data_IF_797183399630
#
_entry.id   IF_797183399630
#
_cell.length_a   1.000
_cell.length_b   1.000
_cell.length_c   1.000
_cell.angle_alpha   90.00
_cell.angle_beta   90.00
_cell.angle_gamma   90.00
#
_symmetry.space_group_name_H-M   'P 1'
#
loop_
_entity.id
_entity.type
_entity.pdbx_description
1 polymer ?
#
# COMPACT_ATOMS: atom_id res chain seq x y z
N UNK A 1 -24.57 -11.38 2.52
CA UNK A 1 -23.18 -10.33 2.29
C UNK A 1 -22.49 -11.00 1.34
N UNK A 2 -21.72 -10.40 0.41
CA UNK A 2 -20.73 -10.67 -0.52
C UNK A 2 -19.48 -11.30 0.56
N UNK A 3 -18.85 -12.46 0.08
CA UNK A 3 -17.78 -12.81 0.54
C UNK A 3 -16.78 -11.59 0.19
N UNK A 4 -16.63 -10.95 -0.94
CA UNK A 4 -15.53 -9.63 -1.12
C UNK A 4 -15.44 -8.77 0.22
N UNK A 5 -16.57 -8.12 0.77
CA UNK A 5 -15.85 -7.63 2.24
C UNK A 5 -15.70 -8.42 3.19
N UNK A 6 -15.75 -9.50 3.47
CA UNK A 6 -15.07 -10.66 4.47
C UNK A 6 -13.36 -10.72 4.27
N UNK A 7 -12.99 -10.01 2.95
CA UNK A 7 -11.55 -10.16 3.22
C UNK A 7 -11.04 -8.92 3.54
N UNK A 8 -11.85 -7.48 3.25
CA UNK A 8 -11.37 -6.15 2.82
C UNK A 8 -11.14 -5.29 4.41
N UNK A 9 -12.80 -5.70 4.89
CA UNK A 9 -13.44 -5.34 6.29
C UNK A 9 -13.63 -6.48 6.90
N UNK A 10 -13.26 -7.20 7.22
CA UNK A 10 -13.84 -8.61 7.60
C UNK A 10 -13.52 -7.96 10.01
N UNK A 11 -14.22 -8.08 10.67
CA UNK A 11 -14.67 -6.87 11.64
C UNK A 11 -12.98 -7.55 12.55
N UNK A 12 -12.71 -8.67 12.69
CA UNK A 12 -11.67 -9.06 13.59
C UNK A 12 -9.71 -8.03 13.11
N UNK A 13 -10.26 -7.62 11.39
CA UNK A 13 -9.09 -6.75 10.90
C UNK A 13 -8.96 -5.38 11.03
N UNK A 14 -9.81 -4.70 11.78
CA UNK A 14 -10.37 -3.53 12.10
C UNK A 14 -9.68 -3.42 13.52
N UNK A 15 -8.49 -3.26 13.61
CA UNK A 15 -7.99 -3.12 14.48
C UNK A 15 -7.09 -1.20 14.85
N UNK A 16 -7.23 -0.63 14.09
CA UNK A 16 -6.87 0.76 13.55
C UNK A 16 -5.47 0.82 13.74
N UNK A 17 -4.50 1.92 14.40
CA UNK A 17 -3.35 1.83 14.10
C UNK A 17 -2.42 0.89 15.34
N UNK A 18 -3.09 -0.16 15.92
CA UNK A 18 -2.38 -0.58 16.61
C UNK A 18 -1.62 -2.21 15.78
N UNK A 19 -0.26 -1.90 15.64
CA UNK A 19 0.69 -2.84 14.49
C UNK A 19 0.29 -4.38 15.26
N UNK A 20 0.80 -4.27 16.97
CA UNK A 20 0.82 -5.54 17.57
C UNK A 20 -0.61 -6.40 17.72
N UNK A 21 -1.64 -5.46 17.58
CA UNK A 21 -2.70 -6.32 17.25
C UNK A 21 -3.65 -6.98 15.90
N UNK A 22 -2.92 -5.57 14.96
CA UNK A 22 -2.62 -6.47 13.21
C UNK A 22 -1.86 -7.66 13.24
N UNK A 23 -0.50 -7.98 13.74
CA UNK A 23 0.02 -9.07 13.86
C UNK A 23 -0.93 -10.37 14.35
N UNK A 24 -1.37 -10.46 15.41
CA UNK A 24 -2.37 -11.27 15.97
C UNK A 24 -3.14 -11.54 14.93
N UNK A 25 -3.51 -10.82 14.53
CA UNK A 25 -4.99 -11.13 13.63
C UNK A 25 -4.53 -11.63 11.72
N UNK A 26 -3.16 -11.82 12.11
CA UNK A 26 -2.28 -13.09 10.81
C UNK A 26 -1.81 -11.44 9.97
N UNK A 27 -1.49 -10.72 9.69
CA UNK A 27 -0.88 -8.95 9.87
C UNK A 27 0.36 -9.46 9.53
N UNK A 28 1.14 -9.35 8.29
CA UNK A 28 2.74 -9.02 8.13
C UNK A 28 3.30 -10.88 7.87
N UNK A 29 2.19 -11.73 7.41
CA UNK A 29 2.61 -12.71 7.02
C UNK A 29 2.63 -12.69 5.42
N UNK A 30 1.68 -11.96 4.79
CA UNK A 30 1.70 -11.61 3.33
C UNK A 30 3.35 -11.24 3.11
N UNK A 31 3.73 -9.97 3.77
CA UNK A 31 5.05 -9.42 3.68
C UNK A 31 6.40 -10.68 4.04
N UNK A 32 5.87 -11.24 4.57
CA UNK A 32 7.30 -12.17 5.32
C UNK A 32 7.30 -13.61 4.04
N UNK A 33 5.95 -13.56 3.50
CA UNK A 33 6.24 -14.38 2.52
C UNK A 33 6.27 -13.67 0.67
N UNK A 34 5.89 -12.57 0.79
CA UNK A 34 6.82 -11.78 -0.37
C UNK A 34 8.04 -11.62 -0.30
N UNK A 35 8.86 -11.71 1.04
CA UNK A 35 10.33 -11.38 1.38
C UNK A 35 10.99 -12.70 1.27
N UNK A 36 10.54 -14.00 1.25
CA UNK A 36 10.99 -15.23 0.79
C UNK A 36 10.89 -15.36 -0.39
N UNK A 37 9.85 -15.02 -0.69
CA UNK A 37 10.00 -14.89 -2.80
C UNK A 37 9.00 -14.41 -3.17
N UNK A 38 10.56 -12.98 -3.72
CA UNK A 38 9.63 -11.59 -3.89
C UNK A 38 9.42 -11.93 -5.39
N UNK A 39 10.29 -12.83 -6.17
CA UNK A 39 9.89 -12.79 -7.56
C UNK A 39 8.74 -13.50 -7.79
N UNK A 40 8.21 -14.19 -7.37
CA UNK A 40 6.55 -14.71 -7.21
C UNK A 40 5.78 -14.10 -7.22
N UNK A 41 6.12 -12.60 -6.93
CA UNK A 41 5.29 -11.91 -6.47
C UNK A 41 3.96 -11.41 -8.29
N UNK A 42 4.53 -11.14 -8.82
CA UNK A 42 4.28 -10.85 -10.24
C UNK A 42 3.35 -11.92 -10.70
N UNK A 43 3.44 -13.54 -10.67
CA UNK A 43 3.29 -14.70 -10.93
C UNK A 43 1.93 -14.76 -10.00
N UNK A 44 2.05 -14.56 -9.05
CA UNK A 44 0.84 -14.82 -7.83
C UNK A 44 -0.28 -13.81 -8.16
N UNK A 45 -0.23 -12.62 -8.56
CA UNK A 45 -1.05 -11.60 -9.14
C UNK A 45 -1.73 -11.73 -10.19
N UNK A 46 -0.59 -12.38 -11.45
CA UNK A 46 -1.55 -12.91 -12.63
C UNK A 46 -2.35 -14.53 -12.36
N UNK A 47 -1.88 -15.14 -11.55
CA UNK A 47 -2.76 -16.40 -11.35
C UNK A 47 -4.08 -15.88 -10.28
N UNK A 48 -4.09 -14.80 -9.62
CA UNK A 48 -5.34 -14.42 -8.79
C UNK A 48 -6.12 -13.53 -9.34
N UNK A 49 -5.62 -12.59 -11.00
CA UNK A 49 -6.42 -12.12 -11.83
C UNK A 49 -6.32 -10.71 -11.24
N UNK A 50 -6.10 -10.61 -10.32
CA UNK A 50 -5.87 -9.15 -9.58
C UNK A 50 -6.20 -7.93 -11.06
N UNK A 51 -7.23 -7.12 -10.66
CA UNK A 51 -7.23 -5.90 -11.76
C UNK A 51 -7.09 -4.59 -10.46
N UNK A 52 -6.67 -3.18 -11.90
CA UNK A 52 -7.29 -2.10 -10.63
C UNK A 52 -8.40 -2.04 -10.83
N UNK A 53 -9.00 -0.94 -9.77
CA UNK A 53 -9.98 -0.93 -9.49
C UNK A 53 -10.54 0.77 -9.44
N UNK A 54 -9.76 1.31 -10.28
CA UNK A 54 -10.01 2.89 -10.54
C UNK A 54 -10.88 2.98 -11.98
N UNK A 55 -11.95 1.97 -12.27
CA UNK A 55 -12.55 2.26 -13.27
C UNK A 55 -12.02 1.33 -14.77
N UNK A 56 -10.61 1.38 -14.91
CA UNK A 56 -10.12 0.81 -16.82
C UNK A 56 -9.94 -0.93 -16.40
N UNK A 57 -10.05 -1.25 -14.77
CA UNK A 57 -9.56 -3.01 -15.04
C UNK A 57 -8.23 -3.61 -15.17
N UNK A 58 -7.16 -3.05 -15.40
CA UNK A 58 -6.09 -2.30 -15.88
C UNK A 58 -5.47 -3.70 -15.08
N UNK A 59 -4.33 -5.10 -15.54
CA UNK A 59 -4.16 -6.23 -15.03
C UNK A 59 -3.08 -5.78 -14.01
N UNK A 60 -3.08 -5.29 -13.02
CA UNK A 60 -2.09 -5.39 -12.02
C UNK A 60 -0.74 -5.97 -12.05
N UNK A 61 -0.36 -7.07 -12.45
CA UNK A 61 0.76 -7.41 -12.30
C UNK A 61 1.66 -7.18 -13.75
N UNK A 62 1.13 -6.64 -14.63
CA UNK A 62 1.72 -6.12 -15.91
C UNK A 62 2.39 -4.78 -15.34
N UNK A 63 1.63 -4.27 -14.43
CA UNK A 63 2.24 -3.40 -13.87
C UNK A 63 3.16 -3.10 -13.56
N UNK A 64 3.22 -4.04 -12.57
CA UNK A 64 4.24 -4.50 -11.17
C UNK A 64 5.51 -5.09 -12.34
N UNK A 65 5.26 -6.01 -13.26
CA UNK A 65 6.40 -6.00 -14.22
C UNK A 65 6.95 -5.31 -15.18
N UNK A 66 6.29 -4.41 -15.27
CA UNK A 66 6.89 -3.02 -16.47
C UNK A 66 8.27 -2.55 -15.14
N UNK A 67 7.11 -2.39 -14.15
CA UNK A 67 8.13 -1.37 -13.01
C UNK A 67 9.66 -2.38 -12.86
N UNK A 68 9.21 -3.77 -12.43
CA UNK A 68 10.78 -4.33 -12.43
C UNK A 68 11.83 -4.67 -12.98
N UNK A 69 10.75 -4.32 -14.61
CA UNK A 69 12.05 -4.29 -15.34
C UNK A 69 12.38 -2.99 -16.05
N UNK A 70 11.99 -1.91 -15.21
CA UNK A 70 11.94 -0.28 -15.12
C UNK A 70 13.47 0.07 -14.80
N UNK A 71 14.62 0.53 -15.58
CA UNK A 71 16.00 1.44 -14.78
C UNK A 71 15.75 2.56 -14.23
N UNK A 72 15.88 2.72 -13.53
CA UNK A 72 16.00 4.13 -13.14
C UNK A 72 17.44 5.23 -13.07
N UNK A 73 17.37 6.28 -13.36
CA UNK A 73 19.01 6.78 -13.61
C UNK A 73 19.21 7.27 -12.49
N UNK A 74 18.93 7.34 -11.38
CA UNK A 74 19.23 7.62 -9.70
C UNK A 74 19.44 6.53 -9.32
N UNK A 75 19.03 5.26 -9.60
CA UNK A 75 18.86 3.94 -8.66
C UNK A 75 17.41 4.01 -8.25
N UNK A 76 16.66 5.24 -7.82
CA UNK A 76 15.70 5.08 -7.41
C UNK A 76 14.20 4.77 -7.85
N UNK A 77 13.35 3.44 -7.22
CA UNK A 77 11.81 3.28 -7.49
C UNK A 77 10.75 4.11 -6.51
N UNK A 78 10.07 4.07 -7.07
CA UNK A 78 8.57 4.42 -6.36
C UNK A 78 7.72 3.29 -6.28
N UNK A 79 6.68 3.27 -5.35
CA UNK A 79 5.86 3.33 -5.32
C UNK A 79 4.90 3.89 -5.00
N UNK A 80 3.82 4.16 -5.69
CA UNK A 80 2.57 5.10 -4.84
C UNK A 80 1.25 4.83 -4.77
N UNK A 81 1.09 4.40 -3.78
CA UNK A 81 -0.56 4.11 -3.27
C UNK A 81 -1.48 5.35 -3.53
N UNK A 82 -1.93 5.74 -4.15
CA UNK A 82 -2.83 6.38 -4.42
C UNK A 82 -4.34 6.40 -3.42
N UNK A 83 -4.22 7.20 -2.59
CA UNK A 83 -5.43 7.41 -1.86
C UNK A 83 -6.30 8.81 -1.93
N UNK A 84 -5.67 9.12 -2.90
CA UNK A 84 -6.70 10.49 -2.61
C UNK A 84 -7.88 10.48 -3.13
N UNK A 85 -9.14 10.46 -3.21
CA UNK A 85 -10.60 9.97 -3.16
C UNK A 85 -10.91 11.74 -2.98
N UNK A 86 -11.33 11.85 -4.26
CA UNK A 86 -11.85 12.85 -4.45
C UNK A 86 -13.68 12.78 -5.62
N UNK A 87 -13.69 11.48 -5.67
CA UNK A 87 -14.78 11.63 -6.97
C UNK A 87 -16.54 11.57 -5.90
N UNK A 88 -17.12 12.80 -5.87
CA UNK A 88 -18.42 12.82 -5.30
C UNK A 88 -18.96 11.39 -5.23
N UNK A 89 -19.72 11.37 -4.26
CA UNK A 89 -20.04 9.93 -3.06
C UNK A 89 -19.13 8.62 -3.15
N UNK A 90 -17.72 8.77 -3.54
CA UNK A 90 -17.35 7.44 -2.95
C UNK A 90 -16.48 7.76 -1.91
N UNK A 91 -16.23 7.25 -0.77
CA UNK A 91 -15.72 6.64 0.58
C UNK A 91 -15.00 5.21 0.80
N UNK A 92 -14.56 4.74 -0.16
CA UNK A 92 -14.10 3.51 -0.38
C UNK A 92 -12.69 3.48 0.44
N UNK A 93 -11.83 4.46 0.06
CA UNK A 93 -10.36 4.78 0.38
C UNK A 93 -10.17 5.18 1.81
N UNK A 94 -11.23 6.33 2.35
CA UNK A 94 -11.14 6.76 3.67
C UNK A 94 -11.88 5.95 4.94
N UNK A 95 -12.44 4.69 4.71
CA UNK A 95 -13.31 3.57 5.14
C UNK A 95 -11.76 2.48 5.41
N UNK A 96 -11.07 2.23 4.43
CA UNK A 96 -10.06 1.45 4.45
C UNK A 96 -8.92 2.18 5.20
N UNK A 97 -8.05 3.16 4.88
CA UNK A 97 -7.59 4.18 5.81
C UNK A 97 -8.24 3.91 6.89
N UNK A 98 -9.21 4.66 7.34
CA UNK A 98 -9.42 5.21 9.29
C UNK A 98 -9.63 3.49 9.57
N UNK A 99 -10.04 2.10 9.06
CA UNK A 99 -10.46 1.15 9.90
C UNK A 99 -9.29 -0.20 9.98
N UNK A 100 -8.48 0.06 8.44
CA UNK A 100 -7.31 -1.03 8.50
C UNK A 100 -6.28 -0.82 7.70
N UNK A 101 -5.54 0.60 8.56
CA UNK A 101 -4.39 0.96 8.10
C UNK A 101 -3.45 0.04 7.79
N UNK A 102 -3.20 -0.28 8.54
CA UNK A 102 -1.80 -2.01 8.26
C UNK A 102 -2.26 -2.34 7.24
N UNK A 103 -3.50 -2.86 6.69
CA UNK A 103 -3.30 -4.22 5.74
C UNK A 103 -3.01 -3.05 4.45
N UNK A 104 -3.36 -2.18 4.39
CA UNK A 104 -2.83 -0.99 3.28
C UNK A 104 -1.38 -0.38 3.35
N UNK A 105 -1.08 -0.52 4.29
CA UNK A 105 0.34 -0.10 4.40
C UNK A 105 1.26 -1.50 4.06
N UNK A 106 0.93 -2.33 4.79
CA UNK A 106 1.26 -3.81 4.23
C UNK A 106 1.79 -4.11 2.74
N UNK A 107 0.11 -3.39 2.37
CA UNK A 107 0.17 -3.91 0.46
C UNK A 107 1.19 -3.21 -0.28
N UNK A 108 1.46 -1.77 0.34
CA UNK A 108 2.31 -1.28 -0.19
C UNK A 108 3.66 -1.33 0.10
N UNK A 109 3.81 -1.42 1.05
CA UNK A 109 5.39 -2.72 1.76
C UNK A 109 5.58 -3.75 0.66
N UNK A 110 4.40 -4.81 0.45
CA UNK A 110 4.67 -5.74 -0.70
C UNK A 110 4.81 -5.41 -2.03
N UNK A 111 4.16 -4.23 -2.04
CA UNK A 111 4.27 -3.56 -3.66
C UNK A 111 6.08 -2.98 -3.73
N UNK A 112 6.48 -2.24 -2.63
CA UNK A 112 8.21 -2.02 -2.83
C UNK A 112 9.07 -3.18 -3.04
N UNK A 113 8.63 -4.45 -2.30
CA UNK A 113 9.64 -5.43 -2.50
C UNK A 113 9.31 -5.88 -3.45
N UNK A 114 8.43 -6.14 -4.17
CA UNK A 114 8.21 -6.44 -5.32
C UNK A 114 8.88 -5.96 -6.68
N UNK A 115 8.79 -4.26 -6.50
CA UNK A 115 9.48 -3.59 -7.81
C UNK A 115 10.84 -3.20 -7.33
N UNK A 116 11.11 -3.28 -6.17
CA UNK A 116 12.57 -2.89 -5.34
C UNK A 116 12.85 -1.76 -5.46
N UNK A 117 11.74 -1.14 -4.75
CA UNK A 117 11.13 0.24 -4.61
C UNK A 117 11.77 0.95 -3.62
N UNK A 118 12.76 1.99 -3.56
CA UNK A 118 12.93 2.20 -1.90
C UNK A 118 12.29 3.51 -1.77
N UNK A 119 11.59 3.86 -2.40
CA UNK A 119 10.52 5.05 -2.54
C UNK A 119 9.15 4.79 -2.37
N UNK A 120 8.49 4.66 -0.73
CA UNK A 120 6.85 4.42 -0.81
C UNK A 120 6.15 5.53 -0.43
N UNK A 121 4.72 5.93 -0.99
CA UNK A 121 4.07 7.07 -0.59
C UNK A 121 2.71 6.61 -0.93
N UNK A 122 2.34 7.07 0.61
CA UNK A 122 0.35 6.96 0.69
C UNK A 122 0.09 8.43 0.36
N UNK A 123 -0.53 8.96 -0.90
CA UNK A 123 -0.78 10.18 -1.40
C UNK A 123 -2.72 9.86 -0.88
N UNK A 124 -2.54 11.19 -0.24
CA UNK A 124 -4.35 10.89 0.58
C UNK A 124 -4.89 12.21 0.64
N UNK A 125 -5.93 12.65 0.23
CA UNK A 125 -6.20 14.00 0.20
C UNK A 125 -6.65 14.33 1.69
N UNK A 126 -6.50 15.90 2.29
CA UNK A 126 -6.03 16.35 3.33
C UNK A 126 -7.27 16.44 4.43
N UNK A 127 -8.69 16.54 3.12
CA UNK A 127 -10.13 16.49 4.19
C UNK A 127 -10.26 15.16 4.64
N UNK A 128 -9.75 13.98 4.65
CA UNK A 128 -9.77 12.66 5.14
C UNK A 128 -9.17 12.87 6.11
N UNK A 129 -9.61 13.82 7.16
CA UNK A 129 -8.52 13.66 8.88
C UNK A 129 -8.74 12.68 9.60
N UNK A 130 -9.54 11.53 9.40
CA UNK A 130 -9.79 10.62 10.17
C UNK A 130 -8.93 9.21 9.41
N UNK A 131 -8.66 9.45 8.43
CA UNK A 131 -7.84 8.44 7.86
C UNK A 131 -6.32 9.11 7.76
N UNK A 132 -6.08 10.12 8.10
CA UNK A 132 -4.88 10.50 8.16
C UNK A 132 -4.21 10.67 9.86
N UNK A 133 -5.72 10.56 10.65
CA UNK A 133 -5.23 10.26 12.11
C UNK A 133 -4.92 8.71 12.44
N UNK A 134 -5.45 7.76 11.79
CA UNK A 134 -5.17 6.52 11.76
C UNK A 134 -4.03 6.08 11.48
N UNK A 135 -3.55 6.40 9.58
CA UNK A 135 -2.51 5.93 9.59
C UNK A 135 -1.20 6.69 9.26
N UNK A 136 -1.34 7.68 9.74
CA UNK A 136 0.23 8.29 10.40
C UNK A 136 0.45 7.22 11.74
N UNK A 137 -0.22 7.09 12.38
CA UNK A 137 0.61 6.17 13.68
C UNK A 137 0.82 5.15 13.50
N UNK A 138 0.54 4.46 12.23
CA UNK A 138 0.59 3.63 11.71
C UNK A 138 1.72 3.18 10.92
N UNK A 139 2.14 4.00 10.11
CA UNK A 139 3.22 4.42 9.56
C UNK A 139 4.61 4.19 10.10
N UNK A 140 4.74 5.04 11.44
CA UNK A 140 5.88 5.18 12.27
C UNK A 140 5.88 4.00 13.20
N UNK A 141 5.07 3.11 13.77
CA UNK A 141 4.62 1.91 14.25
C UNK A 141 5.88 0.61 12.91
N UNK A 142 5.17 0.83 11.79
CA UNK A 142 6.12 0.56 10.72
C UNK A 142 7.37 0.19 10.75
N UNK A 143 8.08 1.65 10.58
CA UNK A 143 8.96 2.02 10.50
C UNK A 143 9.94 1.65 11.23
N UNK A 144 9.44 1.45 12.80
CA UNK A 144 10.26 0.28 13.91
C UNK A 144 10.27 -0.89 13.84
N UNK A 145 9.38 -1.39 13.15
CA UNK A 145 9.11 -2.92 12.99
C UNK A 145 10.28 -3.46 12.72
N UNK A 146 10.66 -4.82 13.37
CA UNK A 146 11.35 -5.60 12.64
C UNK A 146 11.22 -5.99 10.86
N UNK A 147 10.19 -6.08 10.72
CA UNK A 147 9.68 -6.48 9.23
C UNK A 147 10.33 -5.27 8.14
N UNK A 148 9.62 -3.93 8.69
CA UNK A 148 10.97 -3.14 8.52
C UNK A 148 12.12 -3.10 7.97
N UNK A 149 12.63 -3.08 8.47
CA UNK A 149 14.29 -3.75 8.53
C UNK A 149 14.72 -4.61 7.71
N UNK A 150 13.94 -5.86 7.69
CA UNK A 150 14.02 -6.81 6.62
C UNK A 150 13.45 -6.72 5.14
N UNK A 151 12.80 -5.58 5.26
CA UNK A 151 12.76 -4.93 3.31
C UNK A 151 14.06 -4.11 3.05
N UNK A 152 14.37 -3.13 3.90
CA UNK A 152 15.96 -2.37 3.79
C UNK A 152 16.88 -3.75 3.84
N UNK A 153 17.20 -4.56 4.27
CA UNK A 153 18.23 -5.65 4.08
C UNK A 153 17.78 -5.92 2.79
N UNK A 154 16.43 -6.59 2.49
CA UNK A 154 16.62 -7.30 0.83
C UNK A 154 16.78 -6.04 0.01
N UNK A 155 16.49 -4.96 0.18
CA UNK A 155 16.53 -3.89 -0.54
C UNK A 155 18.24 -3.73 -0.87
N UNK A 156 19.07 -3.11 0.30
CA UNK A 156 20.24 -2.73 0.51
C UNK A 156 20.68 -1.63 0.21
N UNK A 157 19.52 -0.85 0.77
CA UNK A 157 19.30 0.34 0.99
C UNK A 157 18.08 0.77 1.87
N UNK A 158 18.11 2.05 2.26
CA UNK A 158 17.10 2.67 3.55
C UNK A 158 16.07 2.65 2.73
N UNK A 159 14.63 2.26 3.06
CA UNK A 159 13.37 2.46 2.42
C UNK A 159 12.78 3.96 3.06
N UNK A 160 12.27 4.97 2.12
CA UNK A 160 11.74 5.98 2.47
C UNK A 160 10.04 5.84 2.35
N UNK A 161 9.30 5.66 3.68
CA UNK A 161 7.77 5.11 3.66
C UNK A 161 7.03 6.92 4.26
N UNK A 162 5.89 7.49 2.98
CA UNK A 162 5.61 8.99 3.38
C UNK A 162 4.38 8.99 3.09
N UNK A 163 3.84 9.59 3.75
CA UNK A 163 2.29 9.91 4.09
C UNK A 163 2.72 11.28 3.19
N UNK A 164 1.96 11.54 2.06
CA UNK A 164 1.95 12.93 1.24
C UNK A 164 0.60 13.51 1.33
N UNK A 165 0.04 14.60 1.81
CA UNK A 165 -1.14 15.08 1.65
C UNK A 165 -1.56 15.86 0.28
N UNK A 166 -2.28 16.19 -0.89
CA UNK A 166 -2.69 16.19 -1.74
C UNK A 166 -3.23 17.89 -1.88
N UNK A 167 -2.82 18.39 -2.85
CA UNK A 167 -3.97 20.09 -2.95
C UNK A 167 -5.27 19.90 -2.60
N UNK A 168 -5.80 19.06 -2.30
CA UNK A 168 -7.37 18.40 -1.88
C UNK A 168 -7.83 19.13 -2.90
N UNK A 169 -7.80 19.40 -4.24
CA UNK A 169 -8.46 19.36 -5.63
C UNK A 169 -8.59 18.32 -6.29
N UNK A 170 -10.11 17.92 -7.19
CA UNK A 170 -10.36 17.13 -7.69
C UNK A 170 -9.51 16.83 -8.94
N UNK A 171 -8.75 18.07 -9.77
CA UNK A 171 -8.14 18.12 -10.67
C UNK A 171 -6.69 17.90 -10.38
N UNK A 172 -6.11 17.63 -9.17
CA UNK A 172 -4.91 17.52 -8.48
C UNK A 172 -3.92 16.16 -8.78
N UNK A 173 -5.16 15.28 -9.62
CA UNK A 173 -4.95 14.16 -9.73
C UNK A 173 -4.18 13.65 -11.00
N UNK A 174 -3.78 14.62 -11.96
CA UNK A 174 -3.36 15.15 -13.53
C UNK A 174 -2.75 16.20 -13.59
N UNK A 175 -2.68 16.66 -13.01
CA UNK A 175 -1.63 18.47 -13.02
C UNK A 175 -0.27 18.70 -12.25
N UNK A 176 -0.04 17.60 -11.34
CA UNK A 176 0.79 17.53 -10.29
C UNK A 176 1.79 16.81 -11.17
N UNK A 177 3.01 16.88 -12.03
CA UNK A 177 3.61 16.48 -12.31
C UNK A 177 4.98 17.11 -12.28
#
# INVERSE_FOLDING_TARGET
MNQANQNLLHPSRQVGADLAAWRKVGGGEGLLAALADPQSIVSKLQDANLCGMGGAGFPTWRKWEAAVAAQSKNGDKYVVCNANEDEPGTFKDRVLLANTPHQVIEGVLIAAVACRANKAILYVNPHQTESIASITPAIEQWKNSDLFIRIENYLGKPLDLQLVETSGRYIGRSEER
#
